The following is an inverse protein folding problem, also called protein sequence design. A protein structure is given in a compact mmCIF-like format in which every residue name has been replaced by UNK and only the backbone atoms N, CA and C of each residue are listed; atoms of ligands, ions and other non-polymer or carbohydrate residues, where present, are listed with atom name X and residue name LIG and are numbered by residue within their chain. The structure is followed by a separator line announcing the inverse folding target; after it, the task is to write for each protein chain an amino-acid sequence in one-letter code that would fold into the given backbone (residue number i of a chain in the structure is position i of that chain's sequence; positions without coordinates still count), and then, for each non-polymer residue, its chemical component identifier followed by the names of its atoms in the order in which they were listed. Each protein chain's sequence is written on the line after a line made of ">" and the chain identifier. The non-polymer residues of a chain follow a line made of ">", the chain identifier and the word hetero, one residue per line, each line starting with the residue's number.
data_IF_188462525549
#
_entry.id   IF_188462525549
#
_cell.length_a   1.000
_cell.length_b   1.000
_cell.length_c   1.000
_cell.angle_alpha   90.00
_cell.angle_beta   90.00
_cell.angle_gamma   90.00
#
_symmetry.space_group_name_H-M   'P 1'
#
loop_
_entity.id
_entity.type
_entity.pdbx_description
1 polymer ?
#
# COMPACT_ATOMS: atom_id res chain seq x y z
N UNK A 1 -20.84 -1.21 5.73
CA UNK A 1 -21.20 0.22 5.71
C UNK A 1 -21.05 0.58 4.19
N UNK A 2 -22.06 1.26 3.33
CA UNK A 2 -21.57 1.89 1.82
C UNK A 2 -20.97 3.17 2.71
N UNK A 3 -20.29 3.76 1.92
CA UNK A 3 -19.68 4.76 1.95
C UNK A 3 -20.61 6.42 1.43
N UNK A 4 -21.25 7.43 1.73
CA UNK A 4 -21.81 7.52 0.47
C UNK A 4 -21.55 9.26 0.47
N UNK A 5 -20.54 9.53 1.01
CA UNK A 5 -20.04 11.07 0.96
C UNK A 5 -18.65 10.42 0.64
N UNK A 6 -18.02 10.51 -0.93
CA UNK A 6 -16.58 10.60 -0.74
C UNK A 6 -15.93 11.47 -0.41
N UNK A 7 -14.88 11.11 -0.14
CA UNK A 7 -13.58 12.18 0.32
C UNK A 7 -13.73 13.20 1.16
N UNK A 8 -12.94 14.65 1.79
CA UNK A 8 -12.93 15.13 2.75
C UNK A 8 -12.74 16.30 2.49
N UNK A 9 -13.08 17.49 2.80
CA UNK A 9 -12.69 18.86 2.86
C UNK A 9 -11.35 19.28 4.18
N UNK A 10 -10.63 20.27 4.04
CA UNK A 10 -9.45 20.15 4.91
C UNK A 10 -10.12 20.73 6.19
N UNK A 11 -11.88 21.14 6.53
CA UNK A 11 -12.17 21.74 7.73
C UNK A 11 -12.97 20.10 7.79
N UNK A 12 -12.94 19.25 7.22
CA UNK A 12 -13.46 18.21 8.14
C UNK A 12 -12.45 17.41 8.97
N UNK A 13 -11.33 17.93 8.82
CA UNK A 13 -9.90 16.95 9.59
C UNK A 13 -9.76 17.51 10.99
N UNK A 14 -9.76 16.71 11.92
CA UNK A 14 -9.33 16.96 13.21
C UNK A 14 -7.82 16.20 13.76
N UNK A 15 -6.99 16.46 14.52
CA UNK A 15 -6.10 15.72 14.83
C UNK A 15 -6.27 15.08 16.20
N UNK A 16 -5.57 13.81 15.81
CA UNK A 16 -6.52 12.60 16.86
C UNK A 16 -7.54 11.89 16.07
N UNK A 17 -8.41 12.13 14.92
CA UNK A 17 -9.16 11.33 14.21
C UNK A 17 -8.60 10.10 13.83
N UNK A 18 -9.21 9.16 13.79
CA UNK A 18 -8.83 7.73 12.70
C UNK A 18 -10.14 8.05 11.90
N UNK A 19 -9.53 7.36 10.38
CA UNK A 19 -9.81 6.86 9.69
C UNK A 19 -10.70 5.46 9.04
N UNK A 20 -11.63 4.71 9.03
CA UNK A 20 -11.52 3.60 8.79
C UNK A 20 -11.88 3.40 7.31
N UNK A 21 -11.21 2.49 6.74
CA UNK A 21 -11.28 2.29 4.88
C UNK A 21 -12.90 1.06 5.34
N UNK A 22 -13.39 1.35 4.05
CA UNK A 22 -14.69 0.59 4.41
C UNK A 22 -14.25 -0.62 3.41
N UNK A 23 -13.61 -0.66 2.51
CA UNK A 23 -12.81 -1.83 1.48
C UNK A 23 -11.73 -2.37 1.79
N UNK A 24 -12.41 -3.57 2.77
CA UNK A 24 -10.29 -4.79 3.12
C UNK A 24 -10.03 -4.57 1.00
N UNK A 25 -9.09 -5.44 1.28
CA UNK A 25 -8.32 -5.49 0.16
C UNK A 25 -7.14 -7.01 0.26
N UNK A 26 -7.49 -7.61 -0.26
CA UNK A 26 -6.32 -9.28 -0.36
C UNK A 26 -5.38 -8.82 -0.69
N UNK A 27 -4.10 -8.89 -0.66
CA UNK A 27 -2.86 -9.11 -1.33
C UNK A 27 -2.34 -10.31 -1.73
N UNK A 28 -2.32 -10.94 -3.02
CA UNK A 28 -2.32 -12.53 -3.29
C UNK A 28 -0.92 -12.37 -3.97
N UNK A 29 -0.14 -13.65 -4.23
CA UNK A 29 0.70 -13.77 -5.11
C UNK A 29 0.64 -13.13 -6.81
N UNK A 30 -0.33 -13.22 -7.17
CA UNK A 30 -0.52 -13.11 -9.02
C UNK A 30 -0.19 -11.08 -9.12
N UNK A 31 -0.34 -10.46 -7.93
CA UNK A 31 -0.16 -9.52 -7.63
C UNK A 31 1.48 -8.96 -7.83
N UNK A 32 2.25 -10.26 -7.24
CA UNK A 32 3.44 -10.01 -6.33
C UNK A 32 4.67 -10.25 -8.33
N UNK A 33 3.75 -11.34 -8.90
CA UNK A 33 4.45 -12.04 -10.30
C UNK A 33 3.81 -10.70 -11.54
N UNK A 34 3.02 -10.14 -11.09
CA UNK A 34 2.77 -9.37 -12.31
C UNK A 34 3.06 -8.19 -12.22
N UNK A 35 3.49 -7.65 -10.95
CA UNK A 35 4.24 -6.13 -10.72
C UNK A 35 5.62 -6.51 -11.19
N UNK A 36 6.39 -7.85 -10.64
CA UNK A 36 7.75 -8.09 -10.95
C UNK A 36 7.56 -8.46 -12.76
N UNK A 37 6.68 -8.55 -13.30
CA UNK A 37 7.10 -8.79 -14.94
C UNK A 37 7.34 -7.45 -15.47
N UNK A 38 6.43 -6.45 -14.61
CA UNK A 38 6.59 -5.18 -15.36
C UNK A 38 7.60 -3.86 -15.06
N UNK A 39 7.65 -4.49 -13.72
CA UNK A 39 8.67 -3.53 -13.00
C UNK A 39 9.27 -4.51 -12.13
N UNK A 40 10.75 -5.48 -13.26
CA UNK A 40 11.70 -5.94 -12.39
C UNK A 40 12.76 -5.44 -11.38
N UNK A 41 12.70 -6.11 -9.90
CA UNK A 41 13.95 -5.41 -9.28
C UNK A 41 15.12 -6.24 -9.35
N UNK A 42 15.99 -5.21 -9.27
CA UNK A 42 17.11 -6.39 -8.93
C UNK A 42 17.52 -6.71 -7.23
N UNK A 43 16.41 -6.12 -6.43
CA UNK A 43 16.63 -6.85 -5.32
C UNK A 43 16.22 -7.91 -4.97
N UNK A 44 17.13 -9.56 -4.50
CA UNK A 44 16.71 -10.53 -4.45
C UNK A 44 15.59 -10.81 -3.31
N UNK A 45 15.65 -9.97 -2.74
CA UNK A 45 14.45 -10.22 -1.25
C UNK A 45 12.74 -10.40 -2.01
N UNK A 46 12.77 -9.31 -2.89
CA UNK A 46 11.30 -9.73 -3.54
C UNK A 46 11.22 -10.44 -4.42
N UNK A 47 12.16 -11.25 -4.97
CA UNK A 47 12.27 -11.87 -6.51
C UNK A 47 12.46 -13.37 -6.43
N UNK A 48 13.38 -13.71 -5.05
CA UNK A 48 13.92 -15.11 -4.68
C UNK A 48 13.52 -15.38 -2.95
N UNK A 49 12.48 -16.35 -3.11
CA UNK A 49 12.22 -16.86 -2.03
C UNK A 49 13.99 -17.70 -1.22
N UNK A 50 14.57 -18.22 -1.71
CA UNK A 50 15.57 -18.67 -1.45
C UNK A 50 16.24 -17.88 -0.47
N UNK A 51 16.59 -16.50 -1.12
CA UNK A 51 17.33 -15.09 -0.34
C UNK A 51 16.33 -14.59 0.49
N UNK A 52 14.96 -14.67 0.66
CA UNK A 52 14.22 -13.90 1.74
C UNK A 52 14.74 -14.89 2.86
N UNK A 53 14.13 -16.39 2.80
CA UNK A 53 14.68 -17.28 3.56
C UNK A 53 15.64 -17.17 4.13
N UNK A 54 16.60 -16.94 4.11
CA UNK A 54 18.32 -16.30 4.77
C UNK A 54 18.26 -15.24 5.68
N UNK A 55 17.24 -14.19 5.18
CA UNK A 55 16.81 -12.91 5.79
C UNK A 55 16.14 -13.27 6.78
N UNK A 56 15.36 -14.08 6.87
CA UNK A 56 14.84 -14.65 8.10
C UNK A 56 13.11 -14.51 7.82
N UNK A 57 12.18 -14.84 6.65
CA UNK A 57 11.00 -14.88 5.96
C UNK A 57 11.14 -15.63 5.65
N UNK A 58 9.71 -16.19 5.64
CA UNK A 58 9.20 -17.28 5.33
C UNK A 58 9.13 -17.47 3.83
N UNK A 59 9.32 -16.28 2.76
CA UNK A 59 9.34 -16.34 1.15
C UNK A 59 9.30 -14.72 1.04
N UNK A 60 9.77 -14.55 -0.39
CA UNK A 60 9.66 -13.77 -0.84
C UNK A 60 8.29 -12.52 -0.09
N UNK A 61 8.65 -11.50 0.00
CA UNK A 61 7.64 -10.88 0.48
C UNK A 61 6.98 -9.82 -0.88
N UNK A 62 5.70 -9.15 -0.61
CA UNK A 62 5.13 -8.55 -1.42
C UNK A 62 6.50 -6.98 -1.56
N UNK A 63 6.55 -6.48 -3.30
CA UNK A 63 7.49 -5.37 -2.94
C UNK A 63 6.85 -4.38 -2.17
N UNK A 64 7.39 -3.44 -1.54
CA UNK A 64 7.15 -2.12 -0.76
C UNK A 64 5.78 -1.48 -1.73
N UNK A 65 5.97 -1.31 -2.96
CA UNK A 65 5.46 -0.26 -3.61
C UNK A 65 4.09 -0.71 -3.77
N UNK A 66 3.94 -2.30 -4.31
CA UNK A 66 2.61 -2.77 -4.28
C UNK A 66 1.81 -2.51 -2.90
N UNK A 67 2.26 -2.22 -1.60
CA UNK A 67 1.43 -2.25 -0.32
C UNK A 67 1.61 -0.91 -0.41
N UNK A 68 2.20 0.03 -0.94
CA UNK A 68 1.91 1.45 -1.17
C UNK A 68 0.90 1.98 -1.85
N UNK A 69 0.68 1.28 -3.16
CA UNK A 69 -0.77 1.48 -4.16
C UNK A 69 -1.84 1.17 -3.16
N UNK A 70 -1.86 0.14 -2.99
CA UNK A 70 -2.83 -0.22 -1.86
C UNK A 70 -3.65 0.31 -1.12
N UNK A 71 -2.76 0.64 -0.42
CA UNK A 71 -3.01 1.49 0.71
C UNK A 71 -3.29 3.12 0.53
N UNK A 72 -2.49 3.57 -0.37
CA UNK A 72 -2.87 4.79 -0.66
C UNK A 72 -4.01 4.78 -1.71
N UNK A 73 -4.23 4.05 -2.65
CA UNK A 73 -5.64 3.58 -3.21
C UNK A 73 -7.06 3.93 -2.47
N UNK A 74 -7.11 3.20 -1.44
CA UNK A 74 -7.87 3.33 0.37
C UNK A 74 -8.00 4.52 0.54
N UNK A 75 -7.24 5.36 0.65
CA UNK A 75 -7.60 6.60 1.30
C UNK A 75 -7.88 7.97 0.14
N UNK A 76 -8.15 7.84 -1.08
CA UNK A 76 -8.74 8.39 -1.87
C UNK A 76 -10.64 9.29 -1.88
N UNK A 77 -10.79 7.58 -1.61
CA UNK A 77 -12.66 8.25 -1.32
C UNK A 77 -12.50 8.35 -0.13
N UNK A 78 -12.01 8.07 0.79
CA UNK A 78 -12.18 9.05 1.92
C UNK A 78 -11.49 9.73 2.60
N UNK A 79 -10.23 10.61 1.36
CA UNK A 79 -9.37 11.71 2.29
C UNK A 79 -9.22 12.78 0.96
N UNK A 80 -8.60 11.95 -0.47
CA UNK A 80 -8.17 12.31 -1.17
C UNK A 80 -8.98 12.92 -2.48
N UNK A 81 -9.78 12.45 -2.46
CA UNK A 81 -10.64 12.60 -3.92
C UNK A 81 -11.04 14.06 -4.40
N UNK A 82 -11.54 14.92 -3.03
CA UNK A 82 -11.43 16.62 -3.43
C UNK A 82 -10.57 17.30 -4.21
N UNK A 83 -9.29 16.42 -3.66
CA UNK A 83 -7.52 17.39 -3.94
C UNK A 83 -7.31 17.72 -5.39
N UNK A 84 -6.72 18.81 -5.27
CA UNK A 84 -6.37 18.98 -6.50
C UNK A 84 -5.18 18.60 -6.98
N UNK A 85 -3.99 18.63 -6.14
CA UNK A 85 -3.50 18.21 -7.00
C UNK A 85 -2.30 16.89 -5.45
N UNK A 86 -1.50 16.06 -5.69
CA UNK A 86 -0.75 15.56 -4.83
C UNK A 86 0.52 15.79 -5.47
N UNK A 87 1.08 16.76 -4.39
CA UNK A 87 2.62 17.02 -4.21
C UNK A 87 3.65 16.81 -3.77
N UNK A 88 3.58 15.82 -3.04
CA UNK A 88 4.62 14.34 -3.40
C UNK A 88 4.56 13.98 -1.07
N UNK A 89 6.03 13.22 -1.32
CA UNK A 89 6.00 12.43 0.19
C UNK A 89 7.27 12.88 0.59
N UNK A 90 7.27 12.94 2.49
CA UNK A 90 8.42 13.12 2.87
C UNK A 90 8.20 11.77 3.85
N UNK A 91 9.57 11.23 4.04
CA UNK A 91 9.79 10.17 5.59
C UNK A 91 8.44 9.05 5.47
N UNK A 92 8.91 8.62 4.62
CA UNK A 92 7.82 7.47 3.92
C UNK A 92 8.63 5.72 4.76
N UNK A 93 8.07 5.40 5.39
CA UNK A 93 8.63 4.02 6.22
C UNK A 93 7.59 2.76 6.04
N UNK A 94 8.46 1.84 5.74
CA UNK A 94 7.60 0.66 5.89
C UNK A 94 8.30 -0.11 7.32
N UNK A 95 7.57 -0.72 7.93
CA UNK A 95 7.71 -0.89 9.27
C UNK A 95 7.86 -2.86 9.02
N UNK A 96 6.85 -3.07 8.45
CA UNK A 96 6.75 -4.90 8.39
C UNK A 96 7.19 -4.96 6.87
N UNK A 97 7.59 -6.45 6.53
CA UNK A 97 6.92 -6.56 5.10
C UNK A 97 5.28 -7.35 4.94
N UNK A 98 5.14 -7.01 3.64
CA UNK A 98 3.72 -8.01 3.67
C UNK A 98 3.97 -9.30 2.62
N UNK A 99 2.66 -10.36 3.34
CA UNK A 99 3.52 -11.25 2.43
C UNK A 99 1.91 -11.35 1.50
N UNK A 100 2.06 -12.60 0.53
CA UNK A 100 0.92 -12.53 -0.09
C UNK A 100 0.01 -13.63 0.20
#
# INVERSE_FOLDING_TARGET
>A
MSKTDPGRFFEDYRVGQVIRHAAPRTLAEGERALYHALYPSRHALYSSDDFAAGCGLEGSPLNDLIGFHVIFGKTVPDISVNAVANLGYAQGRWLNPVMP
#
